data_IF_625854330306
#
_entry.id   IF_625854330306
#
_cell.length_a   1.000
_cell.length_b   1.000
_cell.length_c   1.000
_cell.angle_alpha   90.00
_cell.angle_beta   90.00
_cell.angle_gamma   90.00
#
_symmetry.space_group_name_H-M   'P 1'
#
loop_
_entity.id
_entity.type
_entity.pdbx_description
1 polymer ?
#
# COMPACT_ATOMS: atom_id res chain seq x y z
N UNK A 1 -19.90 24.14 -5.31
CA UNK A 1 -20.69 22.90 -5.02
C UNK A 1 -19.36 22.02 -4.77
N UNK A 2 -19.33 21.32 -3.16
CA UNK A 2 -18.83 20.52 -3.31
C UNK A 2 -18.20 19.40 -4.51
N UNK A 3 -17.39 18.89 -4.81
CA UNK A 3 -17.29 17.33 -5.92
C UNK A 3 -17.87 16.08 -4.85
N UNK A 4 -18.79 15.64 -5.39
CA UNK A 4 -19.14 14.21 -4.62
C UNK A 4 -18.08 13.17 -5.69
N UNK A 5 -17.29 12.92 -4.77
CA UNK A 5 -16.55 11.48 -5.09
C UNK A 5 -17.29 10.55 -5.45
N UNK A 6 -17.75 9.76 -6.49
CA UNK A 6 -18.30 8.62 -7.23
C UNK A 6 -17.79 7.18 -6.92
N UNK A 7 -16.04 7.52 -6.91
CA UNK A 7 -15.50 6.34 -7.03
C UNK A 7 -15.35 5.55 -5.37
N UNK A 8 -16.06 4.09 -5.30
CA UNK A 8 -15.50 3.75 -4.05
C UNK A 8 -14.16 3.72 -4.32
N UNK A 9 -13.20 3.67 -3.37
CA UNK A 9 -11.67 3.94 -3.41
C UNK A 9 -11.35 2.58 -3.95
N UNK A 10 -10.84 2.24 -4.68
CA UNK A 10 -10.00 0.96 -4.91
C UNK A 10 -9.09 0.47 -3.59
N UNK A 11 -9.17 -0.48 -3.20
CA UNK A 11 -8.45 -0.57 -2.14
C UNK A 11 -6.58 -0.73 -2.51
N UNK A 12 -6.03 0.52 -1.80
CA UNK A 12 -5.01 0.83 -2.36
C UNK A 12 -3.52 -0.17 -2.00
N UNK A 13 -4.21 -0.61 -0.73
CA UNK A 13 -3.33 -1.57 -0.32
C UNK A 13 -3.41 -2.93 -0.90
N UNK A 14 -4.02 -3.65 -1.48
CA UNK A 14 -4.13 -4.42 -2.55
C UNK A 14 -3.04 -4.34 -3.99
N UNK A 15 -3.40 -2.91 -4.24
CA UNK A 15 -2.23 -2.56 -5.58
C UNK A 15 -1.00 -2.24 -4.77
N UNK A 16 -0.33 -1.93 -3.66
CA UNK A 16 0.37 -2.12 -3.07
C UNK A 16 1.43 -3.25 -2.70
N UNK A 17 0.42 -4.40 -2.71
CA UNK A 17 0.84 -5.29 -2.48
C UNK A 17 1.29 -6.30 -3.68
N UNK A 18 0.12 -6.30 -4.43
CA UNK A 18 0.86 -6.60 -6.00
C UNK A 18 2.65 -5.86 -6.21
N UNK A 19 2.22 -4.51 -6.37
CA UNK A 19 4.03 -4.31 -7.10
C UNK A 19 4.90 -4.67 -6.20
N UNK A 20 5.13 -4.41 -4.63
CA UNK A 20 5.92 -5.15 -3.95
C UNK A 20 6.29 -6.59 -4.26
N UNK A 21 5.39 -7.61 -4.12
CA UNK A 21 5.63 -8.62 -4.70
C UNK A 21 5.90 -8.93 -6.65
N UNK A 22 5.64 -8.04 -7.37
CA UNK A 22 6.43 -7.68 -8.46
C UNK A 22 7.62 -7.18 -8.26
N UNK A 23 8.34 -6.70 -7.68
CA UNK A 23 9.44 -6.22 -7.40
C UNK A 23 10.20 -6.99 -6.43
N UNK A 24 9.70 -8.08 -5.89
CA UNK A 24 11.02 -9.44 -5.69
C UNK A 24 10.66 -8.95 -3.75
N UNK A 25 10.11 -7.74 -3.66
CA UNK A 25 10.20 -7.40 -1.84
C UNK A 25 9.68 -8.06 -0.89
N UNK A 26 10.26 -8.89 0.05
CA UNK A 26 9.33 -8.37 1.44
C UNK A 26 9.28 -7.60 2.07
N UNK A 27 7.76 -7.30 2.89
CA UNK A 27 7.39 -6.37 3.91
C UNK A 27 8.61 -5.34 4.46
N UNK A 28 9.36 -6.25 4.72
CA UNK A 28 10.38 -5.29 5.68
C UNK A 28 11.48 -4.72 4.81
N UNK A 29 11.90 -5.51 3.84
CA UNK A 29 13.05 -4.93 2.90
C UNK A 29 12.48 -3.50 1.87
N UNK A 30 10.75 -3.35 1.79
CA UNK A 30 9.92 -2.63 1.28
C UNK A 30 10.11 -1.26 2.76
N UNK A 31 9.45 -2.15 3.86
CA UNK A 31 10.00 -0.85 4.59
C UNK A 31 11.21 0.23 5.07
N UNK A 32 12.24 -0.69 4.70
CA UNK A 32 13.91 -0.51 5.06
C UNK A 32 13.81 0.50 3.49
N UNK A 33 13.55 0.29 2.56
CA UNK A 33 13.83 1.26 1.42
C UNK A 33 13.15 2.66 1.05
N UNK A 34 11.73 2.37 1.94
CA UNK A 34 10.80 3.78 2.45
C UNK A 34 11.13 4.47 3.54
N UNK A 35 12.16 4.53 4.82
CA UNK A 35 11.95 4.77 5.95
C UNK A 35 11.09 4.56 6.62
N UNK A 36 10.53 3.25 6.80
CA UNK A 36 9.10 3.06 7.55
C UNK A 36 8.95 1.34 8.85
N UNK A 37 8.07 1.25 8.93
CA UNK A 37 8.20 -0.18 9.66
C UNK A 37 7.69 -1.01 9.42
N UNK A 38 7.51 -2.75 9.29
CA UNK A 38 7.23 -3.05 8.42
C UNK A 38 5.47 -3.49 8.67
N UNK A 39 5.43 -3.58 9.96
CA UNK A 39 3.98 -2.96 10.72
C UNK A 39 3.00 -2.42 9.60
N UNK A 40 3.50 -0.84 9.37
CA UNK A 40 3.28 0.58 8.61
C UNK A 40 3.11 0.28 6.80
N UNK A 41 3.89 -0.66 6.60
CA UNK A 41 3.75 -1.38 5.20
C UNK A 41 2.54 -3.02 5.20
N UNK A 42 2.29 -3.64 6.26
CA UNK A 42 1.28 -4.18 6.62
C UNK A 42 -0.13 -3.43 6.57
N UNK A 43 -0.42 -2.63 7.72
CA UNK A 43 -1.27 -1.85 7.71
C UNK A 43 -1.63 -1.02 6.45
N UNK A 44 -0.88 -0.65 5.46
CA UNK A 44 -1.35 0.00 4.14
C UNK A 44 -1.95 -1.04 3.50
N UNK A 45 -0.81 -2.10 3.17
CA UNK A 45 -1.90 -3.14 2.19
C UNK A 45 -3.06 -4.29 2.85
N UNK A 46 -3.36 -3.95 3.88
CA UNK A 46 -4.76 -3.97 4.49
C UNK A 46 -5.97 -3.06 4.27
N UNK A 47 -5.70 -1.72 3.61
CA UNK A 47 -6.51 -0.40 3.88
C UNK A 47 -6.94 -0.31 2.42
#
# INVERSE_FOLDING_TARGET
MPRKLQRTRPKQGSRLAALRRAAGLTQTELAQLVGETQQNIAYWEQS
#
